data_IF_253013798060
#
_entry.id   IF_253013798060
#
_cell.length_a   1.000
_cell.length_b   1.000
_cell.length_c   1.000
_cell.angle_alpha   90.00
_cell.angle_beta   90.00
_cell.angle_gamma   90.00
#
_symmetry.space_group_name_H-M   'P 1'
#
loop_
_entity.id
_entity.type
_entity.pdbx_description
1 polymer ?
#
# COMPACT_ATOMS: atom_id res chain seq x y z
N UNK A 1 0.99 -6.44 8.29
CA UNK A 1 0.40 -5.79 7.36
C UNK A 1 -0.26 -6.13 6.42
N UNK A 2 -1.55 -4.85 6.35
CA UNK A 2 -2.53 -5.31 5.45
C UNK A 2 -2.81 -4.92 3.93
N UNK A 3 -3.10 -5.38 2.88
CA UNK A 3 -3.16 -4.90 2.09
C UNK A 3 -4.61 -4.96 1.21
N UNK A 4 -5.68 -3.85 0.74
CA UNK A 4 -6.75 -3.90 0.51
C UNK A 4 -6.71 -3.78 -0.88
N UNK A 5 -7.62 -4.81 -1.48
CA UNK A 5 -7.98 -4.77 -3.02
C UNK A 5 -9.44 -4.36 -3.38
N UNK A 6 -9.33 -3.40 -4.50
CA UNK A 6 -10.69 -2.41 -4.54
C UNK A 6 -10.39 -2.41 -6.26
N UNK A 7 -11.69 -2.65 -6.35
CA UNK A 7 -12.03 -3.04 -7.96
C UNK A 7 -13.73 -3.46 -8.02
N UNK A 8 -14.33 -3.28 -9.20
CA UNK A 8 -15.81 -3.74 -9.54
C UNK A 8 -15.55 -5.24 -9.13
N UNK A 9 -16.99 -6.26 -8.32
CA UNK A 9 -17.05 -6.94 -7.79
C UNK A 9 -16.67 -8.33 -8.65
N UNK A 10 -16.89 -8.33 -10.04
CA UNK A 10 -16.85 -9.05 -10.61
C UNK A 10 -15.17 -9.67 -10.99
N UNK A 11 -14.31 -8.67 -10.92
CA UNK A 11 -12.81 -7.77 -10.94
C UNK A 11 -12.23 -9.22 -9.81
N UNK A 12 -12.91 -8.87 -8.70
CA UNK A 12 -12.52 -8.85 -7.35
C UNK A 12 -12.85 -10.52 -7.58
N UNK A 13 -13.66 -11.23 -8.11
CA UNK A 13 -13.68 -12.19 -7.72
C UNK A 13 -12.70 -13.10 -9.06
N UNK A 14 -12.25 -12.10 -9.97
CA UNK A 14 -11.73 -13.15 -10.59
C UNK A 14 -10.10 -12.46 -10.69
N UNK A 15 -9.68 -12.15 -9.55
CA UNK A 15 -8.39 -11.38 -8.99
C UNK A 15 -7.24 -12.22 -9.33
N UNK A 16 -7.18 -13.57 -9.24
CA UNK A 16 -6.08 -14.50 -10.15
C UNK A 16 -6.17 -14.71 -11.69
N UNK A 17 -6.80 -14.46 -12.01
CA UNK A 17 -6.84 -14.52 -13.41
C UNK A 17 -6.30 -13.18 -13.84
N UNK A 18 -6.60 -12.00 -13.11
CA UNK A 18 -5.80 -10.56 -13.50
C UNK A 18 -4.57 -10.92 -13.26
N UNK A 19 -4.11 -11.21 -11.96
CA UNK A 19 -2.75 -11.68 -11.61
C UNK A 19 -1.75 -12.71 -13.02
N UNK A 20 -2.76 -13.66 -13.22
CA UNK A 20 -2.25 -14.17 -14.33
C UNK A 20 -1.37 -13.97 -15.72
N UNK A 21 -2.88 -13.20 -15.87
CA UNK A 21 -2.64 -12.02 -17.55
C UNK A 21 -1.59 -11.70 -17.12
N UNK A 22 -1.62 -10.26 -16.01
CA UNK A 22 -0.41 -9.30 -15.79
C UNK A 22 0.79 -10.12 -16.00
N UNK A 23 1.35 -11.33 -15.12
CA UNK A 23 2.23 -12.05 -15.49
C UNK A 23 2.44 -12.40 -16.37
N UNK A 24 2.14 -12.91 -17.66
CA UNK A 24 2.09 -13.43 -18.59
C UNK A 24 2.65 -11.87 -19.22
N UNK A 25 2.00 -11.37 -19.32
CA UNK A 25 2.18 -9.82 -19.90
C UNK A 25 3.49 -9.20 -20.01
N UNK A 26 4.25 -9.04 -18.35
CA UNK A 26 5.14 -8.79 -17.96
C UNK A 26 6.62 -9.45 -17.96
N UNK A 27 6.56 -10.52 -18.80
CA UNK A 27 7.60 -11.37 -19.40
C UNK A 27 7.62 -11.43 -21.12
N UNK A 28 8.63 -9.99 -21.25
CA UNK A 28 8.65 -10.20 -22.70
C UNK A 28 9.50 -11.08 -23.43
N UNK A 29 10.24 -12.07 -22.51
CA UNK A 29 11.16 -13.28 -23.13
C UNK A 29 9.86 -14.81 -23.56
N UNK A 30 9.27 -14.44 -22.88
CA UNK A 30 7.53 -15.27 -23.07
C UNK A 30 6.68 -14.97 -23.88
N UNK A 31 6.48 -13.61 -24.13
CA UNK A 31 4.87 -13.18 -24.76
C UNK A 31 5.58 -12.00 -25.79
N UNK A 32 4.97 -12.55 -26.71
CA UNK A 32 5.19 -12.18 -28.32
C UNK A 32 4.63 -10.97 -28.06
N UNK A 33 5.01 -9.63 -28.82
CA UNK A 33 4.03 -8.56 -29.46
C UNK A 33 2.52 -8.41 -29.48
N UNK A 34 2.26 -9.84 -30.22
CA UNK A 34 0.77 -9.75 -31.15
C UNK A 34 0.24 -10.28 -29.99
N UNK A 35 0.60 -11.44 -28.65
CA UNK A 35 0.16 -11.83 -27.63
C UNK A 35 -0.28 -10.70 -26.69
N UNK A 36 0.62 -9.89 -26.27
CA UNK A 36 1.01 -8.69 -25.44
C UNK A 36 -0.46 -7.76 -25.73
N UNK A 37 -0.43 -7.44 -27.23
CA UNK A 37 -1.62 -6.79 -27.74
C UNK A 37 -3.22 -7.29 -27.50
N UNK A 38 -3.22 -8.89 -27.71
CA UNK A 38 -4.05 -9.59 -27.10
C UNK A 38 -4.77 -9.34 -25.82
N UNK A 39 -3.78 -9.45 -24.80
CA UNK A 39 -3.66 -9.35 -23.20
C UNK A 39 -3.89 -8.09 -22.82
N UNK A 40 -3.50 -6.84 -23.53
CA UNK A 40 -3.93 -5.83 -23.44
C UNK A 40 -5.40 -5.56 -23.49
N UNK A 41 -5.75 -5.85 -24.24
CA UNK A 41 -7.52 -5.61 -24.32
C UNK A 41 -7.78 -6.26 -23.29
N UNK A 42 -7.83 -7.14 -22.46
CA UNK A 42 -8.93 -7.22 -21.59
C UNK A 42 -8.12 -7.25 -20.31
N UNK A 43 -6.68 -6.98 -20.10
CA UNK A 43 -6.19 -6.43 -18.82
C UNK A 43 -6.59 -5.31 -18.25
N UNK A 44 -6.24 -5.35 -16.89
CA UNK A 44 -6.81 -4.09 -15.76
C UNK A 44 -5.77 -3.67 -15.52
N UNK A 45 -5.10 -2.73 -15.52
CA UNK A 45 -3.86 -1.86 -14.73
C UNK A 45 -4.13 -1.79 -13.27
N UNK A 46 -3.18 -2.62 -12.22
CA UNK A 46 -2.52 -2.19 -11.13
C UNK A 46 -2.35 -1.39 -10.85
N UNK A 47 -2.79 -0.68 -9.50
CA UNK A 47 -2.55 0.93 -9.00
C UNK A 47 -2.29 0.64 -7.81
N UNK A 48 -0.83 0.54 -7.08
CA UNK A 48 -0.71 -0.02 -5.78
C UNK A 48 -0.30 1.40 -4.81
N UNK A 49 -1.17 1.90 -3.73
CA UNK A 49 -1.03 2.85 -3.46
C UNK A 49 -0.34 2.63 -1.79
N UNK A 50 0.83 3.02 -1.55
CA UNK A 50 1.52 2.87 -0.31
C UNK A 50 1.67 3.44 0.60
N UNK A 51 1.93 3.50 2.19
CA UNK A 51 2.47 4.85 3.10
C UNK A 51 2.95 4.10 4.06
N UNK A 52 2.82 4.96 5.09
CA UNK A 52 3.46 4.41 6.06
C UNK A 52 5.30 3.86 6.04
N UNK A 53 6.04 4.23 5.60
CA UNK A 53 7.44 3.75 5.75
C UNK A 53 7.94 3.82 7.06
N UNK A 54 7.94 4.96 7.10
CA UNK A 54 8.31 5.97 8.29
C UNK A 54 7.21 5.97 9.48
N UNK A 55 7.46 5.64 10.12
CA UNK A 55 6.42 5.40 11.54
C UNK A 55 5.49 6.24 12.04
N UNK A 56 6.87 7.66 12.15
CA UNK A 56 6.02 9.10 12.51
C UNK A 56 5.49 9.90 11.63
N UNK A 57 5.46 9.23 10.27
CA UNK A 57 4.46 10.14 9.13
C UNK A 57 2.75 9.75 9.11
N UNK A 58 2.43 10.47 9.96
CA UNK A 58 0.77 9.19 10.19
C UNK A 58 -0.46 10.14 9.19
N UNK A 59 -0.14 11.15 8.77
CA UNK A 59 -0.99 11.63 7.61
C UNK A 59 -0.98 10.65 6.36
N UNK A 60 -0.35 10.09 5.84
CA UNK A 60 -0.63 9.50 4.82
C UNK A 60 -1.32 8.18 5.11
N UNK A 61 -1.39 7.28 6.10
CA UNK A 61 -2.02 5.85 6.48
C UNK A 61 -3.34 6.27 6.95
N UNK A 62 -3.15 7.60 7.58
CA UNK A 62 -4.96 8.16 7.63
C UNK A 62 -5.49 8.32 6.55
N UNK A 63 -4.91 9.34 5.58
CA UNK A 63 -5.56 9.63 4.05
C UNK A 63 -5.61 8.57 3.51
N UNK A 64 -5.09 6.94 3.37
CA UNK A 64 -5.22 6.23 2.64
C UNK A 64 -6.84 5.26 3.38
N UNK A 65 -6.38 5.37 4.66
CA UNK A 65 -7.55 4.33 4.88
C UNK A 65 -8.93 5.28 4.97
N UNK A 66 -9.06 6.51 4.58
CA UNK A 66 -10.63 7.66 4.02
C UNK A 66 -10.51 6.97 2.90
N UNK A 67 -9.62 7.08 2.12
CA UNK A 67 -9.42 6.61 0.44
C UNK A 67 -9.75 5.49 0.14
N UNK A 68 -9.79 4.43 0.82
CA UNK A 68 -10.29 3.31 0.56
C UNK A 68 -11.30 2.89 0.85
N UNK A 69 -12.39 3.52 2.25
CA UNK A 69 -13.41 3.38 2.29
C UNK A 69 -14.21 4.51 1.08
N UNK A 70 -13.90 5.49 0.39
CA UNK A 70 -14.58 6.49 -0.63
C UNK A 70 -14.02 5.74 -1.86
N UNK A 71 -13.32 5.49 -2.05
CA UNK A 71 -13.33 4.12 -2.91
C UNK A 71 -14.16 2.93 -3.41
N UNK A 72 -14.16 2.50 -2.02
CA UNK A 72 -14.83 0.79 -2.11
C UNK A 72 -16.72 1.22 -2.09
N UNK A 73 -16.85 2.60 -1.74
CA UNK A 73 -18.51 3.03 -1.45
C UNK A 73 -18.87 4.18 -2.55
N UNK A 74 -17.97 5.30 -2.78
CA UNK A 74 -18.61 6.38 -3.73
C UNK A 74 -19.42 5.88 -4.83
N UNK A 75 -20.46 6.42 -5.38
CA UNK A 75 -21.12 6.03 -6.54
C UNK A 75 -21.17 7.27 -7.46
N UNK A 76 -19.80 8.01 -6.85
CA UNK A 76 -20.15 8.94 -8.06
C UNK A 76 -19.21 8.33 -9.41
N UNK A 77 -19.43 9.19 -10.50
CA UNK A 77 -18.96 8.62 -11.20
C UNK A 77 -17.38 8.37 -12.02
N UNK A 78 -16.97 8.96 -11.22
CA UNK A 78 -15.29 8.63 -11.17
C UNK A 78 -14.93 7.76 -10.64
N UNK A 79 -15.17 7.80 -9.42
CA UNK A 79 -14.89 6.30 -8.89
C UNK A 79 -15.30 5.09 -9.28
N UNK A 80 -16.71 4.94 -10.18
CA UNK A 80 -17.32 3.97 -10.38
C UNK A 80 -16.21 3.64 -11.44
N UNK A 81 -15.81 4.56 -12.38
CA UNK A 81 -14.73 4.43 -13.57
C UNK A 81 -13.97 3.68 -13.04
N UNK A 82 -13.43 4.18 -11.85
CA UNK A 82 -12.08 3.79 -11.37
C UNK A 82 -11.98 2.10 -11.19
N UNK A 83 -13.00 1.74 -10.31
CA UNK A 83 -13.02 0.16 -9.61
C UNK A 83 -13.81 -0.66 -11.26
N UNK A 84 -14.69 0.30 -12.23
CA UNK A 84 -14.60 -0.82 -13.52
C UNK A 84 -13.64 -1.26 -14.18
N UNK A 85 -12.48 -0.05 -14.39
CA UNK A 85 -11.04 -0.31 -15.28
C UNK A 85 -10.16 -0.09 -14.46
N UNK A 86 -9.57 -0.36 -12.90
CA UNK A 86 -8.58 -0.42 -12.67
C UNK A 86 -8.58 -1.41 -11.46
N UNK A 87 -7.58 -1.80 -11.12
CA UNK A 87 -7.66 -3.00 -9.73
C UNK A 87 -6.55 -1.88 -8.88
N UNK A 88 -7.16 -1.24 -7.88
CA UNK A 88 -6.63 -0.75 -6.86
C UNK A 88 -6.05 -1.26 -5.77
N UNK A 89 -4.55 -1.26 -5.43
CA UNK A 89 -3.75 -2.46 -4.06
C UNK A 89 -3.92 -0.76 -3.10
N UNK A 90 -4.39 -0.95 -1.40
CA UNK A 90 -3.67 -0.09 -0.83
C UNK A 90 -3.21 -0.94 0.47
N UNK A 91 -1.66 -0.41 0.77
CA UNK A 91 -1.29 -0.86 1.67
C UNK A 91 -1.20 0.61 2.84
N UNK A 92 -2.10 0.81 3.39
CA UNK A 92 -1.95 1.95 4.24
C UNK A 92 -0.71 2.14 5.38
N UNK A 93 -0.01 0.72 6.22
CA UNK A 93 1.12 0.99 6.56
C UNK A 93 2.14 0.07 6.22
N UNK A 94 3.19 0.57 5.55
CA UNK A 94 4.25 -0.72 5.34
C UNK A 94 5.11 -1.18 6.38
N UNK A 95 5.53 0.23 7.30
CA UNK A 95 6.26 0.07 8.66
C UNK A 95 4.92 -0.32 10.04
N UNK A 96 4.85 -1.64 10.07
CA UNK A 96 3.94 -1.81 11.38
C UNK A 96 4.22 -2.26 12.35
N UNK A 97 5.72 -2.39 12.13
CA UNK A 97 6.37 -2.67 14.32
C UNK A 97 6.62 -1.42 14.12
N UNK A 98 7.22 -0.41 13.87
CA UNK A 98 8.01 0.77 13.88
C UNK A 98 6.65 1.62 14.03
N UNK A 99 5.23 1.65 13.58
CA UNK A 99 4.18 2.31 13.73
C UNK A 99 3.50 1.49 15.10
N UNK A 100 3.79 0.65 15.61
CA UNK A 100 3.62 -0.02 17.52
C UNK A 100 4.38 0.64 17.88
N UNK A 101 5.04 0.91 17.81
CA UNK A 101 6.24 1.34 18.62
C UNK A 101 6.03 2.79 18.93
N UNK A 102 5.66 3.45 17.93
CA UNK A 102 5.26 5.23 17.92
C UNK A 102 4.26 5.21 18.65
N UNK A 103 2.90 4.39 18.47
CA UNK A 103 2.13 4.26 19.20
C UNK A 103 2.18 4.25 20.47
N UNK A 104 2.91 3.06 21.22
CA UNK A 104 3.62 2.65 22.70
C UNK A 104 4.24 3.88 22.96
N UNK A 105 5.28 4.37 22.38
CA UNK A 105 5.90 5.60 22.81
C UNK A 105 5.20 6.86 23.23
N UNK A 106 4.59 7.02 22.55
CA UNK A 106 3.27 8.18 22.66
C UNK A 106 2.45 8.03 23.91
N UNK A 107 2.18 6.86 24.04
CA UNK A 107 1.14 6.56 25.42
C UNK A 107 1.92 6.68 26.42
N UNK A 108 3.18 6.07 26.13
CA UNK A 108 4.22 6.25 27.61
C UNK A 108 4.85 7.57 27.69
N UNK A 109 5.32 8.67 27.15
CA UNK A 109 5.13 9.67 26.84
C UNK A 109 4.10 10.38 27.42
N UNK A 110 2.69 10.35 27.42
CA UNK A 110 1.55 10.94 28.00
C UNK A 110 1.50 11.13 29.20
N UNK A 111 1.76 9.94 29.58
CA UNK A 111 1.51 9.53 31.54
C UNK A 111 2.76 10.01 32.21
N UNK A 112 3.87 10.41 31.38
CA UNK A 112 4.94 11.03 32.07
C UNK A 112 4.81 12.54 32.94
N UNK A 113 4.97 12.73 33.78
CA UNK A 113 4.88 14.06 34.49
C UNK A 113 5.65 15.27 33.69
N UNK A 114 5.36 16.30 33.62
CA UNK A 114 5.78 17.30 33.01
C UNK A 114 7.12 18.07 33.60
N UNK A 115 8.12 18.08 32.46
CA UNK A 115 9.57 18.25 32.76
C UNK A 115 10.19 17.10 33.03
N UNK A 116 9.58 15.87 32.84
CA UNK A 116 10.38 14.92 32.42
C UNK A 116 10.92 14.10 31.08
N UNK A 117 12.28 13.63 30.83
CA UNK A 117 12.71 13.38 29.83
C UNK A 117 11.42 12.87 28.51
N UNK A 118 11.51 13.06 27.29
CA UNK A 118 10.67 12.21 26.82
C UNK A 118 11.43 10.84 26.22
N UNK A 119 10.74 9.84 25.57
CA UNK A 119 11.53 8.72 24.90
C UNK A 119 11.65 9.11 23.32
N UNK A 120 12.56 9.42 22.60
CA UNK A 120 12.57 9.57 21.01
C UNK A 120 12.12 8.14 20.44
N UNK A 121 11.46 8.06 19.74
CA UNK A 121 11.64 6.57 18.83
C UNK A 121 12.71 6.23 18.18
N UNK A 122 13.37 5.22 18.65
CA UNK A 122 15.02 4.85 18.57
C UNK A 122 15.30 4.30 17.42
N UNK A 123 14.38 3.52 16.76
CA UNK A 123 14.39 2.84 15.82
C UNK A 123 13.23 2.70 14.48
N UNK A 124 13.41 1.88 13.26
CA UNK A 124 12.11 1.99 12.54
C UNK A 124 11.59 0.59 12.72
N UNK A 125 12.48 -0.40 12.44
CA UNK A 125 11.74 -1.79 12.89
C UNK A 125 11.45 -2.86 13.96
N UNK A 126 11.43 -3.61 13.76
CA UNK A 126 11.38 -4.20 15.68
C UNK A 126 12.70 -5.08 15.48
N UNK A 127 12.92 -5.58 14.54
CA UNK A 127 14.63 -6.00 14.77
C UNK A 127 15.87 -5.06 14.39
N UNK A 128 15.67 -4.38 13.34
CA UNK A 128 16.50 -3.55 12.67
C UNK A 128 16.47 -1.90 12.14
N UNK A 129 17.60 -1.30 12.80
CA UNK A 129 17.22 0.46 13.09
C UNK A 129 17.91 0.66 11.63
N UNK A 130 16.87 0.35 10.14
CA UNK A 130 17.18 0.65 9.11
C UNK A 130 16.16 1.14 8.22
N UNK A 131 16.52 2.51 7.89
CA UNK A 131 15.74 3.52 6.52
C UNK A 131 15.67 2.75 5.46
N UNK A 132 14.38 1.64 5.03
CA UNK A 132 14.50 0.96 3.80
C UNK A 132 13.86 2.05 2.75
N UNK A 133 13.62 3.49 2.95
CA UNK A 133 13.20 4.52 1.86
C UNK A 133 15.28 4.77 1.75
N UNK A 134 16.21 4.55 2.14
CA UNK A 134 17.60 4.66 1.40
C UNK A 134 17.60 3.20 0.43
N UNK A 135 17.21 2.02 0.07
CA UNK A 135 17.56 0.65 -0.33
C UNK A 135 17.52 1.35 -1.86
N UNK A 136 16.70 2.28 -2.17
CA UNK A 136 17.03 2.49 -4.12
C UNK A 136 18.69 2.80 -4.30
N UNK A 137 19.33 3.74 -3.10
CA UNK A 137 20.63 4.33 -3.07
C UNK A 137 21.56 3.22 -2.93
N UNK A 138 21.55 2.46 -1.63
CA UNK A 138 22.21 1.87 -0.97
C UNK A 138 21.83 0.29 -1.09
N UNK A 139 22.08 -0.43 -1.76
CA UNK A 139 20.94 -2.16 -1.73
C UNK A 139 22.11 -2.64 -0.33
N UNK A 140 21.68 -3.62 0.71
CA UNK A 140 22.40 -4.06 1.83
C UNK A 140 21.90 -5.58 1.77
#
# INVERSE_FOLDING_TARGET
MYVTAIADEATLRDLERYRDLLKELTDPRRTTEARARELIQTAKPIYWITSGLHSGETGGPEMLMEMTYRLAVSEMPLIRNIRENAIVFITPVLEVDGRERQVDTYYFNKKRPAGEARLPLMYWGKYVAHDNNRDGMGQF
#
